data_IF_141042353623
#
_entry.id   IF_141042353623
#
_cell.length_a   1.000
_cell.length_b   1.000
_cell.length_c   1.000
_cell.angle_alpha   90.00
_cell.angle_beta   90.00
_cell.angle_gamma   90.00
#
_symmetry.space_group_name_H-M   'P 1'
#
loop_
_entity.id
_entity.type
_entity.pdbx_description
1 polymer ?
#
# COMPACT_ATOMS: atom_id res chain seq x y z
N UNK A 1 -10.05 -1.58 -8.76
CA UNK A 1 -10.91 -0.98 -8.90
C UNK A 1 -11.58 -1.69 -10.13
N UNK A 2 -12.83 -2.05 -10.21
CA UNK A 2 -13.30 -2.09 -11.41
C UNK A 2 -13.28 -1.05 -12.91
N UNK A 3 -13.47 -0.01 -12.29
CA UNK A 3 -13.32 1.51 -13.59
C UNK A 3 -11.69 2.07 -12.71
N UNK A 4 -11.24 2.75 -13.78
CA UNK A 4 -9.90 3.65 -13.51
C UNK A 4 -10.56 4.95 -12.58
N UNK A 5 -9.99 5.87 -12.00
CA UNK A 5 -9.74 7.00 -11.74
C UNK A 5 -9.91 7.66 -12.51
N UNK A 6 -10.11 9.32 -12.53
CA UNK A 6 -10.49 10.54 -13.68
C UNK A 6 -8.77 10.37 -14.21
N UNK A 7 -7.99 9.99 -13.73
CA UNK A 7 -6.76 10.39 -13.97
C UNK A 7 -6.46 9.04 -14.66
N UNK A 8 -6.94 8.23 -14.41
CA UNK A 8 -6.73 6.46 -15.01
C UNK A 8 -6.31 5.72 -13.94
N UNK A 9 -6.31 5.59 -12.92
CA UNK A 9 -5.44 5.14 -11.58
C UNK A 9 -6.58 4.01 -11.59
N UNK A 10 -6.79 2.96 -11.42
CA UNK A 10 -7.15 1.19 -11.23
C UNK A 10 -6.89 0.75 -10.18
N UNK A 11 -5.26 1.01 -9.82
CA UNK A 11 -4.75 -0.01 -8.15
C UNK A 11 -4.86 0.63 -7.27
N UNK A 12 -4.75 0.21 -5.84
CA UNK A 12 -4.58 1.09 -4.56
C UNK A 12 -3.67 0.66 -3.87
N UNK A 13 -2.66 0.74 -3.81
CA UNK A 13 -1.46 0.76 -2.51
C UNK A 13 -2.12 0.89 -1.16
N UNK A 14 -2.17 0.22 -0.45
CA UNK A 14 -2.44 0.53 1.29
C UNK A 14 -1.12 -0.02 2.00
N UNK A 15 -0.78 0.82 2.66
CA UNK A 15 0.75 1.02 3.16
C UNK A 15 -0.06 1.60 4.68
N UNK A 16 0.55 0.85 5.79
CA UNK A 16 -0.14 0.60 7.08
C UNK A 16 1.23 0.61 8.00
N UNK A 17 1.49 2.04 8.78
CA UNK A 17 2.45 1.78 10.31
C UNK A 17 1.77 0.49 11.30
N UNK A 18 2.49 -0.36 11.44
CA UNK A 18 2.28 -1.16 12.36
C UNK A 18 1.97 -0.68 14.23
N UNK A 19 2.62 0.25 14.36
CA UNK A 19 2.10 0.75 15.55
C UNK A 19 1.50 1.98 15.89
N UNK A 20 1.56 2.99 14.95
CA UNK A 20 -0.14 3.69 14.98
C UNK A 20 -1.21 3.54 14.31
N UNK A 21 -1.06 2.42 13.98
CA UNK A 21 -2.21 1.90 12.10
C UNK A 21 -2.42 2.72 11.59
N UNK A 22 -1.68 4.04 11.23
CA UNK A 22 -1.77 5.31 10.34
C UNK A 22 -1.93 4.38 9.29
N UNK A 23 -2.66 5.15 8.39
CA UNK A 23 -3.05 4.22 6.96
C UNK A 23 -2.83 4.97 5.74
N UNK A 24 -1.70 4.45 4.76
CA UNK A 24 -1.69 5.76 3.74
C UNK A 24 -2.04 5.20 2.45
N UNK A 25 -2.93 5.47 1.70
CA UNK A 25 -3.44 5.26 0.61
C UNK A 25 -2.93 6.19 -0.80
N UNK A 26 -1.93 5.08 -1.36
CA UNK A 26 -1.48 5.42 -2.83
C UNK A 26 -2.61 4.51 -4.05
N UNK A 27 -2.34 5.92 -5.15
CA UNK A 27 -3.16 5.39 -6.52
C UNK A 27 -2.15 4.74 -7.41
N UNK A 28 -2.41 3.53 -7.89
CA UNK A 28 -1.64 3.55 -9.25
C UNK A 28 -2.30 3.33 -10.46
N UNK A 29 -1.84 3.21 -11.57
CA UNK A 29 -2.18 2.56 -12.89
C UNK A 29 -2.29 1.82 -13.29
N UNK A 30 -0.99 0.89 -13.29
CA UNK A 30 -0.57 -0.30 -13.47
C UNK A 30 0.29 -0.90 -11.69
N UNK A 31 0.56 -1.95 -11.98
CA UNK A 31 0.47 -2.66 -10.79
C UNK A 31 2.16 -2.69 -10.74
N UNK A 32 3.03 -2.13 -11.66
CA UNK A 32 4.41 -2.24 -12.36
C UNK A 32 4.94 -0.96 -11.85
N UNK A 33 3.78 -0.36 -11.52
CA UNK A 33 4.21 1.26 -11.06
C UNK A 33 5.03 1.22 -9.40
N UNK A 34 4.62 -0.20 -8.90
CA UNK A 34 4.65 -0.10 -7.62
C UNK A 34 6.34 -0.18 -7.25
N UNK A 35 7.57 -0.43 -7.94
CA UNK A 35 9.00 -0.18 -6.95
C UNK A 35 9.25 1.03 -7.38
N UNK A 36 8.34 1.74 -7.99
CA UNK A 36 8.86 3.34 -8.12
C UNK A 36 8.76 3.99 -7.38
N UNK A 37 6.99 3.78 -6.90
CA UNK A 37 5.72 4.59 -6.23
C UNK A 37 6.07 4.57 -4.45
N UNK A 38 6.26 2.93 -4.41
CA UNK A 38 6.87 2.52 -2.94
C UNK A 38 8.51 3.19 -2.45
N UNK A 39 9.83 3.04 -3.36
CA UNK A 39 10.67 4.08 -3.66
C UNK A 39 10.32 5.17 -3.06
N UNK A 40 9.40 6.36 -3.92
CA UNK A 40 9.16 7.42 -3.67
C UNK A 40 8.39 7.87 -2.32
N UNK A 41 7.85 6.99 -1.78
CA UNK A 41 7.23 7.08 -0.52
C UNK A 41 7.88 6.65 0.66
N UNK A 42 9.17 5.30 0.26
CA UNK A 42 9.50 5.60 1.63
C UNK A 42 10.76 6.96 1.60
N UNK A 43 11.67 6.96 0.98
CA UNK A 43 11.98 8.55 0.89
C UNK A 43 11.27 9.68 1.66
N UNK A 44 10.23 9.66 1.26
CA UNK A 44 9.52 10.89 1.43
C UNK A 44 9.29 10.67 3.02
N UNK A 45 8.83 9.27 3.32
CA UNK A 45 8.26 9.71 4.85
C UNK A 45 9.08 9.69 5.82
N UNK A 46 10.47 8.59 5.37
CA UNK A 46 11.71 8.99 6.68
C UNK A 46 11.92 10.65 6.79
N UNK A 47 11.98 11.08 5.88
CA UNK A 47 12.21 12.98 5.65
C UNK A 47 11.15 13.22 6.56
N UNK A 48 10.34 13.29 6.47
CA UNK A 48 8.86 13.72 7.04
C UNK A 48 9.00 13.44 8.47
N UNK A 49 8.90 12.50 8.66
CA UNK A 49 9.23 11.79 10.34
C UNK A 49 10.72 12.38 10.91
N UNK A 50 11.46 12.29 10.10
CA UNK A 50 12.85 12.53 10.52
C UNK A 50 13.32 10.55 11.59
N UNK A 51 12.89 10.08 10.88
CA UNK A 51 13.06 8.93 11.59
C UNK A 51 13.18 7.52 9.80
N UNK A 52 14.28 6.84 10.07
CA UNK A 52 14.32 5.52 9.31
C UNK A 52 13.39 4.98 9.64
N UNK A 53 13.25 4.48 8.45
CA UNK A 53 12.18 2.62 8.30
C UNK A 53 13.26 1.98 8.17
N UNK A 54 13.14 1.31 9.58
CA UNK A 54 13.71 -0.25 9.45
C UNK A 54 13.32 -1.30 9.28
N UNK A 55 11.61 -1.26 9.17
CA UNK A 55 11.30 -2.73 8.53
C UNK A 55 10.36 -2.69 7.45
N UNK A 56 10.01 -3.09 6.29
CA UNK A 56 9.43 -3.01 5.35
C UNK A 56 8.77 -4.88 5.17
N UNK A 57 7.73 -4.72 5.43
CA UNK A 57 6.67 -5.87 5.87
C UNK A 57 5.81 -6.34 4.01
N UNK A 58 5.42 -7.09 3.70
CA UNK A 58 5.23 -6.98 1.91
C UNK A 58 4.48 -8.57 1.88
N UNK A 59 3.21 -8.38 1.68
CA UNK A 59 2.33 -10.04 1.03
C UNK A 59 3.32 -10.51 0.00
N UNK A 60 2.85 -11.89 -0.02
CA UNK A 60 4.02 -12.86 -1.14
C UNK A 60 3.68 -12.38 -2.61
N UNK A 61 2.46 -11.22 -3.05
CA UNK A 61 2.18 -10.31 -4.30
C UNK A 61 3.23 -10.92 -5.17
N UNK A 62 3.16 -11.70 -6.13
CA UNK A 62 4.61 -11.31 -7.38
C UNK A 62 5.27 -10.01 -7.54
N UNK A 63 4.24 -8.89 -7.55
CA UNK A 63 4.35 -7.75 -7.97
C UNK A 63 5.27 -6.84 -6.72
N UNK A 64 6.01 -7.23 -5.72
CA UNK A 64 6.68 -6.69 -4.65
C UNK A 64 7.72 -7.24 -4.46
N UNK A 65 7.75 -8.84 -5.04
CA UNK A 65 9.60 -9.71 -5.24
C UNK A 65 9.96 -9.25 -6.65
N UNK A 66 10.39 -7.90 -6.45
CA UNK A 66 11.04 -6.95 -7.65
C UNK A 66 12.88 -7.09 -6.88
N UNK A 67 14.21 -7.24 -7.86
CA UNK A 67 15.04 -7.75 -7.36
C UNK A 67 15.23 -5.86 -7.80
N UNK A 68 14.91 -4.89 -8.03
CA UNK A 68 14.94 -3.61 -7.78
C UNK A 68 14.32 -3.10 -6.27
N UNK A 69 13.47 -3.57 -5.79
CA UNK A 69 13.18 -3.30 -4.61
C UNK A 69 14.28 -3.88 -3.18
N UNK A 70 14.48 -4.88 -3.27
CA UNK A 70 15.45 -5.46 -2.64
C UNK A 70 16.59 -5.11 -3.06
N UNK A 71 16.95 -4.48 -3.96
CA UNK A 71 18.58 -4.03 -3.94
C UNK A 71 18.09 -2.26 -3.13
N UNK A 72 17.62 -1.72 -3.83
CA UNK A 72 16.60 -0.65 -2.80
C UNK A 72 17.29 -0.70 -1.20
N UNK A 73 16.01 -1.83 -0.51
CA UNK A 73 16.15 -2.01 0.80
C UNK A 73 17.17 -2.51 1.07
N UNK A 74 18.11 -3.01 0.64
CA UNK A 74 19.60 -3.57 1.08
C UNK A 74 20.53 -2.17 1.25
N UNK A 75 20.34 -1.31 -0.08
CA UNK A 75 20.93 0.31 0.01
C UNK A 75 20.69 0.89 1.24
N UNK A 76 19.58 1.01 1.67
CA UNK A 76 18.83 2.00 2.54
C UNK A 76 19.46 1.37 3.92
N UNK A 77 19.37 -0.35 4.10
CA UNK A 77 19.63 -0.86 5.14
C UNK A 77 18.25 -1.20 6.12
N UNK A 78 17.20 -1.55 5.23
CA UNK A 78 15.81 -1.88 5.43
C UNK A 78 15.82 -3.08 5.51
N UNK A 79 15.57 -4.02 6.71
CA UNK A 79 15.01 -5.73 6.36
C UNK A 79 13.38 -5.50 5.81
N UNK A 80 13.63 -6.19 4.96
CA UNK A 80 12.82 -6.57 4.11
C UNK A 80 11.50 -7.97 4.40
N UNK A 81 10.62 -8.03 5.42
CA UNK A 81 9.75 -9.33 5.45
C UNK A 81 8.74 -9.06 4.29
N UNK A 82 8.77 -10.97 4.24
CA UNK A 82 7.56 -11.31 3.47
C UNK A 82 6.25 -11.73 4.64
N UNK A 83 4.93 -11.54 4.38
CA UNK A 83 4.92 -12.25 5.69
C UNK A 83 4.30 -13.71 4.56
N UNK A 84 4.57 -14.97 5.30
CA UNK A 84 3.57 -16.34 5.10
C UNK A 84 2.15 -16.66 5.79
N UNK A 85 1.54 -17.69 4.29
CA UNK A 85 0.74 -17.72 4.44
C UNK A 85 0.08 -18.04 6.30
N UNK A 86 0.88 -18.55 7.05
CA UNK A 86 0.75 -19.18 8.29
C UNK A 86 0.59 -17.71 8.94
N UNK A 87 0.52 -16.27 8.89
CA UNK A 87 0.61 -15.51 9.94
C UNK A 87 -0.73 -14.36 9.30
N UNK A 88 -2.10 -15.05 9.52
CA UNK A 88 -3.34 -14.20 9.10
C UNK A 88 -3.80 -12.90 10.10
N UNK A 89 -3.20 -13.33 10.77
CA UNK A 89 -3.10 -12.25 12.14
C UNK A 89 -2.70 -10.52 11.42
N UNK A 90 -1.59 -10.92 10.57
CA UNK A 90 -0.55 -9.34 10.66
C UNK A 90 -1.07 -9.37 8.96
N UNK A 91 -1.18 -9.89 8.34
CA UNK A 91 -2.40 -9.43 6.87
C UNK A 91 -4.03 -8.89 7.28
N UNK A 92 -4.07 -9.69 8.51
CA UNK A 92 -5.83 -9.09 8.85
C UNK A 92 -5.95 -7.45 9.22
N UNK A 93 -4.66 -6.58 9.57
CA UNK A 93 -4.75 -5.17 10.05
C UNK A 93 -5.12 -4.60 8.79
N UNK A 94 -4.26 -4.86 7.63
CA UNK A 94 -4.44 -4.45 6.53
C UNK A 94 -5.84 -4.76 5.51
N UNK A 95 -6.14 -6.13 5.09
CA UNK A 95 -7.12 -6.46 5.07
C UNK A 95 -8.51 -5.86 5.91
N UNK A 96 -8.10 -5.53 7.05
CA UNK A 96 -9.59 -4.98 7.68
C UNK A 96 -9.41 -3.31 7.25
N UNK A 97 -8.55 -2.78 7.15
CA UNK A 97 -8.41 -1.70 6.69
C UNK A 97 -8.45 -1.32 5.04
N UNK A 98 -8.35 -2.21 4.36
CA UNK A 98 -8.51 -2.26 2.78
C UNK A 98 -10.40 -2.43 3.22
N UNK A 99 -10.93 -2.88 3.69
CA UNK A 99 -12.59 -3.24 3.63
C UNK A 99 -12.94 -1.63 4.17
N UNK A 100 -12.71 -1.20 5.52
CA UNK A 100 -12.87 0.00 5.63
C UNK A 100 -12.97 1.19 4.44
N UNK A 101 -11.72 0.78 4.06
CA UNK A 101 -11.40 2.60 2.60
C UNK A 101 -12.85 1.69 1.78
N UNK A 102 -12.69 0.54 1.29
CA UNK A 102 -13.88 0.65 0.11
C UNK A 102 -15.14 0.80 0.62
N UNK A 103 -15.51 0.59 1.76
CA UNK A 103 -17.14 0.64 2.48
C UNK A 103 -17.02 2.38 2.41
N UNK A 104 -15.89 3.09 3.27
CA UNK A 104 -16.42 4.34 3.34
C UNK A 104 -16.41 5.18 1.75
N UNK A 105 -15.55 4.93 0.42
CA UNK A 105 -15.61 5.45 -0.45
C UNK A 105 -17.16 5.09 -1.16
N UNK A 106 -17.72 4.09 -0.63
CA UNK A 106 -18.96 3.23 -1.30
C UNK A 106 -19.76 4.51 -0.79
N UNK A 107 -19.93 4.50 0.44
CA UNK A 107 -20.71 5.74 1.51
C UNK A 107 -20.85 6.93 0.82
N UNK A 108 -19.22 7.46 0.82
CA UNK A 108 -19.50 9.19 0.02
C UNK A 108 -20.14 9.10 -1.59
N UNK A 109 -19.91 7.85 -2.34
CA UNK A 109 -20.05 7.89 -3.79
C UNK A 109 -22.39 7.67 -3.54
N UNK A 110 -22.75 7.01 -2.63
CA UNK A 110 -24.09 6.99 -2.39
C UNK A 110 -24.59 8.25 -2.25
N UNK A 111 -23.86 8.90 -1.17
CA UNK A 111 -23.99 10.41 -0.30
C UNK A 111 -24.02 11.36 -1.42
N UNK A 112 -23.32 11.17 -2.75
CA UNK A 112 -23.17 11.62 -3.53
C UNK A 112 -24.26 11.70 -5.06
N UNK A 113 -25.16 10.49 -4.74
CA UNK A 113 -25.93 10.24 -5.52
C UNK A 113 -25.37 9.68 -7.10
N UNK A 114 -23.76 8.93 -7.09
CA UNK A 114 -23.07 9.03 -7.54
C UNK A 114 -23.14 7.11 -7.87
N UNK A 115 -22.40 6.45 -9.10
CA UNK A 115 -22.55 4.80 -8.76
C UNK A 115 -21.69 4.25 -7.76
N UNK A 116 -21.95 3.20 -7.19
CA UNK A 116 -21.17 2.56 -6.74
C UNK A 116 -20.16 1.74 -6.94
N UNK A 117 -20.16 1.41 -8.10
CA UNK A 117 -19.00 0.56 -8.92
C UNK A 117 -18.03 1.55 -8.93
N UNK A 118 -16.45 1.21 -8.52
CA UNK A 118 -15.20 1.74 -8.65
C UNK A 118 -14.36 0.68 -8.52
#
# INVERSE_FOLDING_TARGET
MRVASINGKKYIMVIVDDYSRYTWTLFLRSKDETPKVLKEFLMMIQRNLQAPVIIVRIDRGTWFLNKTLNAFFKEEGIEHQTSTAQTPEQNGVVERQNRTLVEAARTMLSASKLPLFF
#
